data_IF_988423930378
#
_entry.id   IF_988423930378
#
_cell.length_a   1.000
_cell.length_b   1.000
_cell.length_c   1.000
_cell.angle_alpha   90.00
_cell.angle_beta   90.00
_cell.angle_gamma   90.00
#
_symmetry.space_group_name_H-M   'P 1'
#
loop_
_entity.id
_entity.type
_entity.pdbx_description
1 polymer ?
#
# COMPACT_ATOMS: atom_id res chain seq x y z
N UNK A 1 6.97 -1.16 8.64
CA UNK A 1 5.40 -0.94 8.98
C UNK A 1 4.55 -1.81 8.74
N UNK A 2 3.57 -1.65 9.46
CA UNK A 2 2.06 -3.09 9.58
C UNK A 2 0.44 -2.57 9.03
N UNK A 3 0.93 -1.12 8.51
CA UNK A 3 -0.29 -1.12 7.74
C UNK A 3 -0.52 -0.49 6.92
N UNK A 4 -0.23 -1.28 5.58
CA UNK A 4 -0.70 -1.15 4.14
C UNK A 4 -1.93 -1.56 3.33
N UNK A 5 -2.82 -1.23 3.92
CA UNK A 5 -3.33 -0.20 4.64
C UNK A 5 -3.93 -0.25 5.61
N UNK A 6 -4.31 0.10 6.67
CA UNK A 6 -4.87 0.08 7.95
C UNK A 6 -6.21 0.66 7.35
N UNK A 7 -7.50 -0.23 7.27
CA UNK A 7 -9.11 -0.20 6.83
C UNK A 7 -9.79 -0.36 8.02
N UNK A 8 -9.60 1.17 8.55
CA UNK A 8 -10.46 1.33 9.98
C UNK A 8 -11.42 2.64 9.42
N UNK A 9 -12.73 2.01 9.96
CA UNK A 9 -13.80 2.54 10.13
C UNK A 9 -13.94 3.74 11.15
N UNK A 10 -14.88 5.42 10.56
CA UNK A 10 -14.82 5.92 11.18
C UNK A 10 -15.77 5.98 12.55
N UNK A 11 -16.26 6.80 13.63
CA UNK A 11 -16.90 6.92 14.45
C UNK A 11 -18.02 6.69 14.28
N UNK A 12 -18.62 7.51 13.00
CA UNK A 12 -19.90 7.52 12.37
C UNK A 12 -20.14 6.44 11.12
N UNK A 13 -19.10 5.64 11.02
CA UNK A 13 -19.37 4.71 9.75
C UNK A 13 -20.69 3.79 9.98
N UNK A 14 -21.39 3.28 9.69
CA UNK A 14 -22.10 2.38 8.99
C UNK A 14 -21.86 1.37 8.21
N UNK A 15 -22.17 -0.17 8.09
CA UNK A 15 -22.08 -0.97 7.00
C UNK A 15 -22.26 -0.55 5.67
N UNK A 16 -23.51 0.48 5.28
CA UNK A 16 -23.96 0.96 4.40
C UNK A 16 -23.09 2.12 3.54
N UNK A 17 -22.16 2.36 3.99
CA UNK A 17 -21.76 4.04 3.61
C UNK A 17 -19.92 3.80 3.83
N UNK A 18 -19.24 2.22 4.24
CA UNK A 18 -18.18 2.49 3.89
C UNK A 18 -17.76 1.69 2.76
N UNK A 19 -17.37 2.24 1.51
CA UNK A 19 -17.04 1.74 0.83
C UNK A 19 -15.13 1.66 0.45
N UNK A 20 -14.29 0.45 0.09
CA UNK A 20 -12.78 0.66 -0.43
C UNK A 20 -12.83 0.28 -1.52
N UNK A 21 -12.29 0.17 -2.33
CA UNK A 21 -11.52 0.34 -3.27
C UNK A 21 -10.17 0.04 -3.66
N UNK A 22 -9.17 -0.77 -3.56
CA UNK A 22 -7.70 -1.13 -3.38
C UNK A 22 -7.68 -2.04 -4.91
N UNK A 23 -7.13 -1.35 -5.84
CA UNK A 23 -6.40 -1.78 -7.03
C UNK A 23 -5.43 -1.20 -7.40
N UNK A 24 -4.59 -2.10 -7.74
CA UNK A 24 -3.01 -1.98 -8.87
C UNK A 24 -1.98 -1.12 -8.16
N UNK A 25 -2.33 -1.49 -6.79
CA UNK A 25 -1.07 -1.34 -6.07
C UNK A 25 -0.31 -2.35 -5.76
N UNK A 26 1.34 -1.57 -5.39
CA UNK A 26 2.72 -2.07 -5.13
C UNK A 26 2.52 -2.37 -3.96
N UNK A 27 2.53 -3.08 -2.73
CA UNK A 27 2.85 -3.29 -1.37
C UNK A 27 4.08 -3.77 -1.17
N UNK A 28 5.23 -3.28 -1.16
CA UNK A 28 6.43 -3.76 -1.07
C UNK A 28 7.34 -4.14 0.62
N UNK A 29 7.86 -4.66 1.08
CA UNK A 29 8.56 -4.86 2.20
C UNK A 29 8.09 -4.28 3.63
N UNK A 30 6.55 -5.03 3.81
CA UNK A 30 5.99 -4.56 5.19
C UNK A 30 6.41 -5.87 6.05
N UNK A 31 6.87 -5.48 7.28
CA UNK A 31 7.35 -5.88 8.79
C UNK A 31 5.87 -6.24 9.94
N UNK A 32 4.82 -5.97 9.41
CA UNK A 32 4.02 -6.60 10.00
C UNK A 32 2.47 -7.10 9.27
N UNK A 33 1.71 -6.75 9.72
CA UNK A 33 0.03 -7.03 8.64
C UNK A 33 0.47 -6.28 7.09
N UNK A 34 0.11 -6.59 6.03
CA UNK A 34 -0.14 -6.22 4.77
C UNK A 34 -1.23 -5.31 4.57
N UNK A 35 -2.49 -5.45 4.40
CA UNK A 35 -3.86 -4.74 4.78
C UNK A 35 -4.46 -5.35 6.07
N UNK A 36 -5.02 -4.49 6.95
CA UNK A 36 -6.12 -5.44 7.57
C UNK A 36 -6.96 -4.44 8.16
N UNK A 37 -8.40 -4.76 8.60
CA UNK A 37 -8.89 -4.15 9.05
C UNK A 37 -10.32 -4.65 7.91
N UNK A 38 -11.17 -4.06 7.97
CA UNK A 38 -12.66 -3.56 7.26
C UNK A 38 -13.63 -3.94 7.60
N UNK A 39 -13.75 -3.70 9.13
CA UNK A 39 -14.85 -3.94 9.86
C UNK A 39 -15.95 -3.15 9.52
N UNK A 40 -17.14 -3.67 9.29
CA UNK A 40 -18.74 -3.49 8.63
C UNK A 40 -18.68 -2.48 7.40
N UNK A 41 -17.17 -2.60 6.33
CA UNK A 41 -17.06 -2.19 5.18
C UNK A 41 -17.02 -2.92 3.81
N UNK A 42 -17.34 -2.53 2.98
CA UNK A 42 -17.50 -3.09 1.85
C UNK A 42 -16.28 -2.97 1.18
N UNK A 43 -15.57 -4.16 0.68
CA UNK A 43 -13.76 -3.79 0.04
C UNK A 43 -13.48 -4.61 -0.83
N UNK A 44 -13.36 -4.16 -2.24
CA UNK A 44 -12.68 -4.30 -3.21
C UNK A 44 -11.03 -4.53 -2.72
N UNK A 45 -10.60 -5.94 -3.13
CA UNK A 45 -8.84 -5.53 -3.00
C UNK A 45 -8.49 -6.60 -4.48
N UNK A 46 -8.34 -5.98 -5.45
CA UNK A 46 -8.07 -6.22 -7.33
C UNK A 46 -6.90 -5.68 -7.23
N UNK A 47 -5.57 -6.80 -7.94
CA UNK A 47 -4.96 -6.81 -8.66
C UNK A 47 -3.98 -6.62 -8.51
N UNK A 48 -3.67 -6.01 -6.77
CA UNK A 48 -2.77 -5.48 -6.46
C UNK A 48 -1.20 -7.07 -6.32
N UNK A 49 -0.08 -6.04 -6.58
CA UNK A 49 1.13 -6.81 -6.53
C UNK A 49 1.86 -6.78 -4.85
N UNK A 50 1.70 -7.78 -4.30
CA UNK A 50 2.41 -7.94 -2.67
C UNK A 50 4.14 -8.50 -2.99
N UNK A 51 4.93 -7.52 -2.74
CA UNK A 51 6.42 -7.84 -3.03
C UNK A 51 6.83 -8.03 -1.21
N UNK A 52 7.17 -8.96 -0.91
CA UNK A 52 7.70 -9.38 0.27
C UNK A 52 9.07 -8.94 0.55
N UNK A 53 9.46 -8.24 0.82
CA UNK A 53 10.73 -7.91 1.11
C UNK A 53 11.98 -8.18 2.30
N UNK A 54 13.21 -7.66 2.71
CA UNK A 54 14.16 -8.67 3.46
C UNK A 54 13.54 -7.77 5.09
N UNK A 55 12.78 -7.40 5.35
CA UNK A 55 11.72 -6.83 6.37
C UNK A 55 10.72 -7.75 6.75
N UNK A 56 10.19 -8.07 5.77
CA UNK A 56 8.48 -8.89 5.59
C UNK A 56 9.22 -10.80 6.40
N UNK A 57 8.55 -10.40 7.54
CA UNK A 57 8.49 -12.02 8.46
C UNK A 57 8.97 -13.31 7.51
N UNK A 58 9.51 -13.81 7.36
CA UNK A 58 9.86 -15.47 6.94
C UNK A 58 9.53 -16.71 7.92
N UNK A 59 9.10 -17.37 7.58
CA UNK A 59 8.63 -18.42 8.04
C UNK A 59 7.34 -18.59 8.27
N UNK A 60 6.84 -17.62 8.35
CA UNK A 60 5.19 -17.15 8.71
C UNK A 60 4.02 -17.14 7.84
N UNK A 61 2.93 -16.91 8.05
CA UNK A 61 1.78 -16.78 7.37
C UNK A 61 1.77 -14.95 6.75
N UNK A 62 2.51 -14.37 7.68
CA UNK A 62 2.67 -12.48 7.07
C UNK A 62 3.05 -12.52 5.80
N UNK A 63 3.92 -13.79 5.39
CA UNK A 63 4.35 -13.53 3.77
C UNK A 63 3.72 -13.66 2.95
N UNK A 64 2.85 -14.58 3.13
CA UNK A 64 1.85 -14.91 1.78
C UNK A 64 0.52 -13.98 2.23
N UNK A 65 0.16 -13.11 2.95
CA UNK A 65 -0.82 -12.25 3.85
C UNK A 65 -1.38 -11.47 2.86
N UNK A 66 -2.66 -11.18 2.31
CA UNK A 66 -2.84 -10.07 1.25
C UNK A 66 -3.54 -9.18 2.36
N UNK A 67 -4.65 -9.44 3.26
CA UNK A 67 -5.49 -9.12 4.12
C UNK A 67 -5.49 -9.73 5.67
N UNK A 68 -5.57 -9.23 6.81
CA UNK A 68 -6.17 -9.88 8.11
C UNK A 68 -7.13 -9.31 8.32
N UNK A 69 -8.62 -9.71 8.39
CA UNK A 69 -10.14 -8.91 8.12
C UNK A 69 -10.23 -8.82 9.84
N UNK A 70 -10.74 -7.82 10.55
CA UNK A 70 -11.32 -7.23 11.56
C UNK A 70 -12.65 -7.49 11.76
N UNK A 71 -13.05 -7.16 13.02
CA UNK A 71 -14.28 -6.77 13.25
C UNK A 71 -14.46 -6.12 15.07
N UNK A 72 -14.95 -4.96 15.13
CA UNK A 72 -14.81 -4.30 16.94
C UNK A 72 -15.94 -5.06 17.38
N UNK A 73 -14.95 -5.89 18.50
CA UNK A 73 -15.62 -6.98 19.60
C UNK A 73 -15.09 -6.33 20.83
N UNK A 74 -14.61 -5.43 21.46
CA UNK A 74 -14.12 -5.20 22.42
C UNK A 74 -15.35 -4.58 23.25
N UNK A 75 -15.16 -4.16 24.97
CA UNK A 75 -15.82 -3.34 25.23
C UNK A 75 -15.58 -1.96 24.98
N UNK A 76 -14.96 -1.39 24.34
CA UNK A 76 -14.36 0.01 24.55
C UNK A 76 -14.78 -0.34 22.90
N UNK A 77 -14.62 -1.24 21.45
CA UNK A 77 -14.85 -0.78 20.57
C UNK A 77 -16.71 -0.71 20.61
N UNK A 78 -17.68 -1.43 21.75
CA UNK A 78 -18.86 -0.81 21.97
C UNK A 78 -19.42 0.15 22.07
N UNK A 79 -18.19 1.11 22.81
CA UNK A 79 -18.29 2.33 23.24
C UNK A 79 -18.49 3.00 21.94
N UNK A 80 -17.83 3.00 21.43
CA UNK A 80 -16.47 4.23 20.11
C UNK A 80 -17.11 4.03 18.66
N UNK A 81 -17.88 2.71 18.42
CA UNK A 81 -18.27 2.67 17.59
C UNK A 81 -19.43 1.43 17.41
N UNK A 82 -20.63 2.28 18.00
CA UNK A 82 -21.93 1.13 18.53
C UNK A 82 -22.68 0.82 17.23
N UNK A 83 -22.72 1.41 16.03
CA UNK A 83 -23.71 1.50 15.14
C UNK A 83 -22.62 0.08 14.13
N UNK A 84 -21.57 -0.11 14.25
CA UNK A 84 -21.02 -1.34 13.59
C UNK A 84 -20.43 -2.22 14.53
N UNK A 85 -20.74 -2.20 16.02
CA UNK A 85 -19.92 -3.30 17.00
C UNK A 85 -20.50 -4.79 16.26
N UNK A 86 -19.82 -5.64 16.44
CA UNK A 86 -19.95 -6.95 15.89
C UNK A 86 -20.13 -7.31 14.98
N UNK A 87 -19.74 -6.52 13.97
CA UNK A 87 -20.31 -6.33 12.16
C UNK A 87 -19.02 -6.63 11.80
N UNK A 88 -19.21 -7.54 10.90
CA UNK A 88 -17.99 -8.05 9.56
C UNK A 88 -18.75 -6.97 8.34
N UNK A 89 -17.57 -6.75 7.75
CA UNK A 89 -17.06 -6.54 5.96
C UNK A 89 -17.39 -7.86 5.85
N UNK A 90 -17.75 -7.17 4.13
CA UNK A 90 -17.75 -8.18 2.99
C UNK A 90 -16.49 -7.60 2.17
N UNK A 91 -16.18 -8.60 1.26
CA UNK A 91 -14.85 -8.52 0.43
C UNK A 91 -14.88 -9.51 -0.82
N UNK A 92 -14.57 -8.28 -1.86
CA UNK A 92 -14.05 -8.88 -3.14
C UNK A 92 -12.84 -9.33 -3.20
N UNK A 93 -12.19 -10.21 -2.93
CA UNK A 93 -10.44 -10.68 -3.30
C UNK A 93 -9.90 -10.95 -4.61
N UNK A 94 -9.82 -10.45 -5.40
CA UNK A 94 -9.13 -11.33 -6.57
C UNK A 94 -8.07 -10.46 -7.20
N UNK A 95 -7.43 -11.57 -8.48
CA UNK A 95 -6.17 -11.21 -9.18
C UNK A 95 -5.19 -10.90 -8.39
N UNK A 96 -4.82 -10.82 -7.48
CA UNK A 96 -3.95 -10.03 -6.57
C UNK A 96 -2.56 -11.52 -6.61
N UNK A 97 -1.35 -10.43 -7.13
CA UNK A 97 -0.10 -11.47 -6.89
C UNK A 97 0.56 -11.19 -5.53
N UNK A 98 1.50 -12.11 -4.60
CA UNK A 98 2.31 -12.45 -3.82
C UNK A 98 3.34 -12.91 -4.60
N UNK A 99 4.17 -12.34 -4.64
CA UNK A 99 5.60 -12.87 -4.96
C UNK A 99 7.00 -12.23 -4.54
N UNK A 100 7.94 -13.25 -3.99
CA UNK A 100 8.95 -13.12 -3.14
C UNK A 100 10.29 -13.13 -4.35
N UNK A 101 10.02 -13.84 -5.52
CA UNK A 101 11.02 -13.80 -6.46
C UNK A 101 12.02 -14.83 -6.38
N UNK A 102 11.30 -15.64 -5.06
CA UNK A 102 12.42 -17.28 -4.71
C UNK A 102 13.18 -16.52 -3.55
N UNK A 103 13.57 -15.51 -3.02
CA UNK A 103 14.71 -14.80 -2.48
C UNK A 103 15.02 -15.65 -0.83
N UNK A 104 13.55 -16.01 -0.31
CA UNK A 104 14.19 -16.34 1.24
C UNK A 104 13.96 -17.84 1.25
N UNK A 105 13.95 -18.51 -0.26
CA UNK A 105 14.20 -19.99 0.12
C UNK A 105 12.33 -20.64 -0.97
N UNK A 106 12.42 -22.02 -0.33
CA UNK A 106 10.99 -22.57 -1.56
C UNK A 106 9.61 -22.36 -0.36
N UNK A 107 9.65 -22.68 0.85
CA UNK A 107 8.79 -22.72 1.90
C UNK A 107 8.10 -21.18 2.19
N UNK A 108 9.03 -20.57 1.86
CA UNK A 108 7.82 -18.59 1.88
C UNK A 108 8.00 -18.64 0.09
N UNK A 109 8.11 -18.96 -0.53
CA UNK A 109 8.35 -19.31 -1.90
C UNK A 109 6.46 -19.79 -2.42
N UNK A 110 6.52 -20.83 -1.75
CA UNK A 110 5.22 -22.00 -2.17
C UNK A 110 4.05 -20.85 -1.49
N UNK A 111 4.40 -20.64 0.22
CA UNK A 111 3.66 -19.42 0.69
C UNK A 111 3.16 -18.60 -0.08
N UNK A 112 3.87 -17.88 -0.48
CA UNK A 112 3.25 -16.76 -1.84
C UNK A 112 2.91 -17.35 -2.92
N UNK A 113 3.11 -18.40 -3.82
CA UNK A 113 2.30 -18.82 -4.57
C UNK A 113 0.82 -19.24 -4.04
N UNK A 114 0.61 -20.09 -3.41
CA UNK A 114 -0.83 -20.66 -3.04
C UNK A 114 -1.99 -19.02 -2.78
N UNK A 115 -1.13 -18.20 -2.22
CA UNK A 115 -1.80 -16.78 -1.85
C UNK A 115 -2.01 -16.34 -3.30
N UNK A 116 -1.21 -16.51 -4.57
CA UNK A 116 -1.34 -15.77 -5.66
C UNK A 116 -2.45 -16.69 -6.42
N UNK A 117 -2.81 -18.24 -6.03
CA UNK A 117 -3.12 -19.14 -6.99
C UNK A 117 -5.20 -18.88 -6.26
N UNK A 118 -4.95 -18.65 -5.05
CA UNK A 118 -6.06 -19.09 -4.30
C UNK A 118 -5.99 -17.38 -3.47
N UNK A 119 -6.26 -16.16 -3.78
CA UNK A 119 -6.34 -14.89 -2.79
C UNK A 119 -6.99 -14.94 -1.76
N UNK A 120 -8.51 -15.67 -1.54
CA UNK A 120 -9.49 -16.09 -0.79
C UNK A 120 -9.04 -17.47 0.53
N UNK A 121 -8.58 -17.95 -0.20
CA UNK A 121 -8.12 -19.12 0.38
C UNK A 121 -6.85 -19.12 1.52
N UNK A 122 -6.07 -18.83 0.77
CA UNK A 122 -4.38 -18.15 1.24
C UNK A 122 -3.80 -17.33 1.79
N UNK A 123 -4.76 -16.03 1.50
CA UNK A 123 -3.86 -14.26 1.55
C UNK A 123 -4.77 -13.86 2.71
N UNK A 124 -6.41 -14.37 3.18
CA UNK A 124 -7.20 -14.19 4.17
C UNK A 124 -6.77 -14.30 5.25
N UNK A 125 -6.35 -14.08 6.27
CA UNK A 125 -6.45 -14.51 7.95
C UNK A 125 -7.36 -13.29 8.88
N UNK A 126 -7.34 -13.81 10.43
CA UNK A 126 -7.35 -13.02 11.12
C UNK A 126 -7.08 -12.42 11.95
N UNK A 127 -7.97 -11.23 12.37
CA UNK A 127 -7.16 -10.10 12.76
C UNK A 127 -7.46 -9.93 14.34
N UNK A 128 -8.82 -9.75 14.69
CA UNK A 128 -9.56 -9.97 16.13
C UNK A 128 -8.68 -11.02 16.93
N UNK A 129 -8.58 -10.37 18.40
CA UNK A 129 -7.93 -11.19 19.15
C UNK A 129 -8.97 -12.48 19.32
N UNK A 130 -8.44 -13.99 19.59
CA UNK A 130 -8.74 -14.93 20.06
C UNK A 130 -9.67 -14.97 21.27
N UNK A 131 -9.65 -14.45 22.07
CA UNK A 131 -10.32 -14.58 23.15
C UNK A 131 -11.90 -13.84 22.83
N UNK A 132 -11.91 -13.35 21.81
CA UNK A 132 -13.06 -13.06 20.66
C UNK A 132 -13.78 -14.39 19.98
N UNK A 133 -12.98 -15.24 19.54
CA UNK A 133 -13.14 -16.19 18.80
C UNK A 133 -12.21 -16.49 18.02
N UNK A 134 -12.41 -17.12 16.51
CA UNK A 134 -11.24 -17.12 15.60
C UNK A 134 -12.67 -16.71 13.92
N UNK A 135 -12.19 -16.81 12.92
CA UNK A 135 -12.78 -16.67 11.89
C UNK A 135 -12.80 -17.78 10.93
N UNK A 136 -14.16 -18.64 11.70
CA UNK A 136 -14.32 -20.07 11.11
C UNK A 136 -14.81 -19.96 9.29
N UNK A 137 -14.55 -21.59 8.79
CA UNK A 137 -14.57 -21.35 7.94
C UNK A 137 -16.17 -21.00 7.28
N UNK A 138 -17.37 -21.42 7.88
CA UNK A 138 -18.64 -21.13 7.48
C UNK A 138 -18.37 -19.26 7.25
N UNK A 139 -18.07 -18.89 8.36
CA UNK A 139 -18.36 -17.34 8.50
C UNK A 139 -16.80 -16.89 7.23
N UNK A 140 -16.21 -17.38 6.64
CA UNK A 140 -14.87 -16.55 6.03
C UNK A 140 -15.70 -16.80 4.68
N UNK A 141 -16.13 -18.00 4.74
CA UNK A 141 -17.45 -18.20 2.92
C UNK A 141 -17.66 -16.95 3.14
N UNK A 142 -19.22 -17.21 4.14
CA UNK A 142 -19.90 -16.05 3.99
C UNK A 142 -19.47 -14.54 3.89
N UNK A 143 -18.51 -14.27 3.90
CA UNK A 143 -17.93 -12.60 4.04
C UNK A 143 -17.15 -12.95 2.44
N UNK A 144 -17.07 -13.57 1.80
CA UNK A 144 -16.78 -14.03 0.48
C UNK A 144 -17.67 -13.15 -0.58
N UNK A 145 -17.37 -11.69 -1.26
CA UNK A 145 -18.32 -11.92 -2.34
C UNK A 145 -17.91 -12.27 -3.36
N UNK A 146 -18.36 -12.72 -4.63
CA UNK A 146 -18.46 -12.94 -6.17
C UNK A 146 -18.68 -12.10 -6.80
N UNK A 147 -18.82 -10.94 -6.76
CA UNK A 147 -18.84 -9.85 -7.32
C UNK A 147 -18.02 -8.53 -6.81
N UNK A 148 -17.50 -7.61 -7.64
CA UNK A 148 -17.03 -6.64 -7.19
C UNK A 148 -18.18 -5.71 -6.15
N UNK A 149 -17.78 -4.79 -5.23
CA UNK A 149 -18.49 -3.26 -5.08
C UNK A 149 -18.27 -2.57 -6.17
N UNK A 150 -19.56 -1.65 -6.66
CA UNK A 150 -19.69 -0.97 -7.75
C UNK A 150 -18.92 0.09 -6.91
N UNK A 151 -18.23 0.74 -7.73
CA UNK A 151 -17.20 1.70 -7.30
C UNK A 151 -17.21 2.91 -8.55
N UNK A 152 -17.36 2.71 -9.41
CA UNK A 152 -17.48 3.74 -10.77
C UNK A 152 -16.47 2.93 -11.86
N UNK A 153 -16.22 3.65 -12.68
CA UNK A 153 -15.26 2.98 -13.88
C UNK A 153 -13.94 3.28 -13.77
N UNK A 154 -13.09 2.36 -13.39
CA UNK A 154 -11.79 2.38 -12.86
C UNK A 154 -10.95 1.74 -14.28
N UNK A 155 -9.99 1.82 -14.24
CA UNK A 155 -8.90 0.93 -15.75
C UNK A 155 -8.26 0.21 -15.01
N UNK A 156 -8.46 -1.11 -14.80
CA UNK A 156 -7.51 -2.01 -13.69
C UNK A 156 -7.02 -3.29 -15.14
N UNK A 157 -5.27 -2.97 -14.46
CA UNK A 157 -4.29 -3.78 -15.31
C UNK A 157 -4.28 -4.98 -13.94
N UNK A 158 -3.62 -5.89 -15.10
CA UNK A 158 -3.73 -7.64 -14.37
C UNK A 158 -2.12 -7.04 -12.88
N UNK A 159 -2.19 -7.52 -12.40
CA UNK A 159 -1.11 -7.31 -11.28
C UNK A 159 0.55 -7.40 -11.16
N UNK A 160 0.56 -7.50 -12.21
CA UNK A 160 2.26 -7.89 -12.68
C UNK A 160 2.55 -6.59 -13.93
N UNK A 161 1.77 -6.64 -15.04
CA UNK A 161 1.10 -5.45 -15.46
C UNK A 161 0.80 -4.10 -14.59
N UNK A 162 0.76 -3.92 -13.61
CA UNK A 162 0.55 -2.97 -12.58
C UNK A 162 1.43 -2.35 -11.67
N UNK A 163 2.78 -4.02 -11.56
CA UNK A 163 3.98 -3.79 -11.02
C UNK A 163 5.21 -3.05 -11.60
N UNK A 164 4.50 -2.80 -13.40
CA UNK A 164 5.72 -2.42 -14.39
C UNK A 164 5.35 -1.19 -14.05
N UNK A 165 3.76 -0.65 -14.17
CA UNK A 165 3.41 0.64 -14.82
C UNK A 165 3.63 1.55 -13.15
N UNK A 166 3.42 0.56 -12.01
CA UNK A 166 3.47 1.38 -10.64
C UNK A 166 5.33 1.53 -10.88
N UNK A 167 6.17 1.14 -10.81
CA UNK A 167 7.48 1.42 -11.10
C UNK A 167 7.99 2.14 -12.06
N UNK A 168 7.43 2.11 -13.51
CA UNK A 168 7.72 3.17 -14.44
C UNK A 168 7.14 4.74 -13.86
N UNK A 169 5.84 4.45 -13.31
CA UNK A 169 5.61 5.89 -13.60
C UNK A 169 5.06 6.74 -12.08
N UNK A 170 5.15 5.45 -11.45
CA UNK A 170 4.76 6.54 -9.91
C UNK A 170 5.99 7.13 -9.30
N UNK A 171 5.57 7.89 -8.66
CA UNK A 171 6.35 9.13 -8.24
C UNK A 171 6.57 9.98 -9.13
N UNK A 172 7.75 10.90 -8.83
CA UNK A 172 7.56 12.23 -9.88
C UNK A 172 8.69 11.69 -10.74
N UNK A 173 8.14 10.74 -11.86
CA UNK A 173 8.45 9.78 -12.73
C UNK A 173 9.14 10.43 -14.00
N UNK A 174 8.94 12.12 -14.25
CA UNK A 174 9.98 12.94 -15.53
C UNK A 174 11.06 12.96 -15.10
N UNK A 175 11.24 12.96 -13.99
CA UNK A 175 12.71 13.47 -13.16
C UNK A 175 12.99 12.74 -11.79
N UNK A 176 13.01 11.40 -11.36
CA UNK A 176 13.07 10.97 -10.74
C UNK A 176 14.37 11.53 -9.49
N UNK A 177 14.46 11.92 -8.56
CA UNK A 177 15.23 11.88 -7.77
C UNK A 177 16.38 10.85 -7.27
N UNK A 178 17.24 10.35 -6.73
CA UNK A 178 17.94 9.57 -5.93
C UNK A 178 17.29 8.75 -4.76
N UNK A 179 16.31 9.23 -4.34
CA UNK A 179 15.48 8.84 -3.47
C UNK A 179 14.25 7.80 -3.48
N UNK A 180 13.59 8.40 -5.16
CA UNK A 180 12.58 7.70 -5.89
C UNK A 180 13.63 6.35 -6.39
N UNK A 181 14.57 6.72 -7.05
CA UNK A 181 15.46 5.86 -8.52
C UNK A 181 15.91 4.76 -6.88
N UNK A 182 15.87 5.03 -5.70
CA UNK A 182 16.28 3.96 -5.10
C UNK A 182 15.31 3.25 -4.34
N UNK A 183 14.20 3.76 -3.97
CA UNK A 183 12.82 2.69 -4.03
C UNK A 183 12.39 1.86 -4.95
N UNK A 184 12.20 2.88 -6.14
CA UNK A 184 12.26 1.77 -7.57
C UNK A 184 13.17 0.43 -7.57
N UNK A 185 14.15 0.97 -7.65
CA UNK A 185 15.38 -0.30 -7.65
C UNK A 185 15.32 -1.33 -6.41
N UNK A 186 15.38 -1.01 -5.07
CA UNK A 186 15.20 -1.81 -4.04
C UNK A 186 13.99 -2.58 -4.04
N UNK A 187 12.42 -2.49 -4.35
CA UNK A 187 11.24 -2.51 -4.58
C UNK A 187 11.45 -3.49 -6.31
N UNK A 188 12.26 -2.93 -7.12
CA UNK A 188 12.44 -4.39 -7.85
C UNK A 188 13.03 -5.70 -8.20
N UNK A 189 13.98 -5.02 -7.24
CA UNK A 189 15.15 -6.71 -6.85
C UNK A 189 14.96 -7.22 -5.47
N UNK A 190 13.80 -6.66 -4.65
CA UNK A 190 13.55 -7.12 -3.24
C UNK A 190 14.48 -6.94 -2.70
N UNK A 191 15.09 -6.12 -2.88
CA UNK A 191 16.50 -5.69 -1.33
C UNK A 191 16.02 -4.51 -0.45
N UNK A 192 16.74 -4.02 0.51
CA UNK A 192 16.79 -2.90 1.01
C UNK A 192 18.31 -2.43 1.59
N UNK A 193 18.79 -0.91 0.85
CA UNK A 193 20.01 -0.63 1.10
C UNK A 193 20.35 0.12 2.72
N UNK A 194 19.02 0.46 2.94
CA UNK A 194 19.16 1.23 4.46
C UNK A 194 18.45 0.16 5.52
N UNK A 195 18.44 1.03 6.74
CA UNK A 195 17.78 0.27 7.78
C UNK A 195 17.72 1.55 9.00
N UNK A 196 16.66 1.03 9.86
CA UNK A 196 16.77 2.08 11.00
C UNK A 196 18.02 1.83 12.19
N UNK A 197 18.31 2.53 12.64
CA UNK A 197 19.38 2.75 13.66
C UNK A 197 19.20 2.57 15.04
N UNK A 198 18.44 3.14 15.07
CA UNK A 198 17.65 2.76 16.70
C UNK A 198 18.01 3.76 17.36
N UNK A 199 19.16 4.90 17.06
CA UNK A 199 19.89 5.75 17.93
C UNK A 199 18.96 6.88 17.96
N UNK A 200 18.04 7.48 17.28
CA UNK A 200 17.36 8.24 17.50
C UNK A 200 16.19 8.31 18.06
N UNK A 201 15.98 7.03 18.97
CA UNK A 201 14.69 7.19 19.98
C UNK A 201 14.38 7.77 20.74
N UNK A 202 14.86 9.14 21.02
CA UNK A 202 14.84 10.15 21.89
C UNK A 202 13.67 11.49 21.27
N UNK A 203 13.43 11.30 20.14
CA UNK A 203 12.47 12.29 19.45
C UNK A 203 11.43 11.52 18.64
N UNK A 204 10.20 12.08 19.16
CA UNK A 204 9.34 11.08 18.36
C UNK A 204 8.96 9.42 18.82
N UNK A 205 9.80 9.14 19.61
CA UNK A 205 9.32 7.80 20.25
C UNK A 205 7.75 7.67 21.30
N UNK A 206 6.76 6.50 21.04
CA UNK A 206 5.56 6.95 21.54
C UNK A 206 6.54 6.38 23.15
N UNK A 207 6.61 7.27 24.32
CA UNK A 207 6.57 6.07 25.59
C UNK A 207 5.95 4.92 25.84
N UNK A 208 7.06 4.70 26.64
CA UNK A 208 6.79 3.33 27.22
C UNK A 208 6.96 1.97 25.78
N UNK A 209 7.24 2.18 24.71
CA UNK A 209 8.00 1.26 23.51
C UNK A 209 9.08 0.70 23.97
N UNK A 210 9.67 0.21 24.08
CA UNK A 210 11.39 -0.84 23.96
C UNK A 210 11.24 -1.04 22.64
N UNK A 211 11.53 -0.38 21.57
CA UNK A 211 11.74 -0.62 20.12
C UNK A 211 12.66 -1.97 19.87
N UNK A 212 13.91 -2.22 21.00
CA UNK A 212 14.29 -3.07 20.62
C UNK A 212 14.03 -4.36 21.11
N UNK A 213 12.67 -4.63 22.06
CA UNK A 213 11.61 -5.67 22.37
C UNK A 213 11.16 -6.60 21.10
N UNK A 214 11.01 -5.45 20.20
CA UNK A 214 10.03 -5.67 19.12
C UNK A 214 10.22 -6.27 17.98
N UNK A 215 11.97 -6.63 18.05
CA UNK A 215 12.15 -7.74 17.25
C UNK A 215 11.63 -7.36 15.81
N UNK A 216 12.04 -6.47 15.09
CA UNK A 216 11.81 -5.85 13.83
C UNK A 216 13.05 -6.06 12.78
N UNK A 217 12.70 -7.10 12.43
CA UNK A 217 13.89 -7.08 10.80
C UNK A 217 14.24 -5.42 10.16
N UNK A 218 15.37 -4.83 10.52
CA UNK A 218 14.82 -3.57 10.30
C UNK A 218 15.35 -2.96 8.95
N UNK A 219 16.25 -3.70 8.28
CA UNK A 219 16.39 -3.98 6.58
C UNK A 219 14.71 -3.21 5.99
N UNK A 220 15.54 -1.92 5.29
CA UNK A 220 14.69 -0.88 4.53
C UNK A 220 13.08 -0.21 4.97
N UNK A 221 13.44 -0.72 6.70
CA UNK A 221 12.36 -0.02 7.87
C UNK A 221 13.25 0.95 8.63
N UNK A 222 13.26 2.45 8.16
CA UNK A 222 13.49 3.32 8.82
C UNK A 222 13.23 4.25 9.85
N UNK A 223 13.77 4.94 11.32
CA UNK A 223 12.59 5.13 12.21
C UNK A 223 13.29 7.12 11.77
N UNK A 224 14.16 7.52 10.66
CA UNK A 224 14.39 9.05 10.30
C UNK A 224 14.59 8.89 9.48
N UNK A 225 14.46 10.10 8.70
CA UNK A 225 15.42 10.39 8.12
C UNK A 225 16.66 10.55 7.58
N UNK A 226 17.66 10.82 8.85
CA UNK A 226 18.86 10.97 8.85
C UNK A 226 19.69 8.87 8.41
N UNK A 227 18.33 8.30 8.59
CA UNK A 227 19.18 6.55 8.55
C UNK A 227 19.22 6.31 6.86
N UNK A 228 18.90 7.34 5.97
CA UNK A 228 19.03 6.87 5.02
C UNK A 228 19.88 8.33 4.09
N UNK A 229 20.98 8.77 4.57
CA UNK A 229 21.99 9.97 4.48
C UNK A 229 22.84 9.04 3.36
N UNK A 230 23.28 9.21 2.28
CA UNK A 230 24.40 8.76 1.86
C UNK A 230 26.03 8.64 2.22
N UNK A 231 26.47 7.95 2.09
CA UNK A 231 27.95 7.73 2.57
C UNK A 231 28.33 8.94 1.93
N UNK A 232 28.91 10.08 2.81
CA UNK A 232 29.87 10.82 2.68
C UNK A 232 29.06 12.68 2.43
N UNK A 233 27.53 12.35 2.50
CA UNK A 233 26.50 13.53 2.64
C UNK A 233 26.29 14.18 4.03
N UNK A 234 25.09 15.13 4.29
CA UNK A 234 25.31 15.57 5.28
C UNK A 234 23.69 15.56 5.04
N UNK A 235 22.61 15.18 4.47
CA UNK A 235 21.33 15.30 4.11
C UNK A 235 20.96 14.43 3.18
N UNK A 236 19.86 13.84 4.01
CA UNK A 236 19.12 12.59 2.85
C UNK A 236 18.10 13.28 1.97
N UNK A 237 18.20 14.61 2.38
CA UNK A 237 17.21 15.07 1.18
C UNK A 237 18.16 15.40 0.02
N UNK A 238 17.39 15.08 -1.19
CA UNK A 238 18.05 15.07 -2.57
C UNK A 238 18.31 17.27 -2.89
N UNK A 239 19.44 17.15 -3.21
CA UNK A 239 19.03 18.93 -3.50
C UNK A 239 18.52 18.66 -5.18
N UNK A 240 17.58 19.86 -4.74
CA UNK A 240 16.42 20.08 -6.12
C UNK A 240 16.89 21.38 -6.60
N UNK A 241 17.99 21.19 -7.96
CA UNK A 241 17.71 21.92 -9.33
C UNK A 241 16.72 22.42 -9.89
N UNK A 242 16.49 24.28 -9.58
CA UNK A 242 15.44 24.21 -10.66
C UNK A 242 15.48 24.14 -12.14
N UNK A 243 14.76 23.63 -12.98
CA UNK A 243 14.81 23.30 -14.15
C UNK A 243 14.81 24.61 -14.88
N UNK A 244 14.55 24.23 -16.24
CA UNK A 244 14.08 25.76 -17.22
C UNK A 244 12.87 25.82 -17.00
N UNK A 245 12.11 27.17 -16.73
CA UNK A 245 11.15 27.40 -16.34
C UNK A 245 10.47 27.72 -18.04
N UNK A 246 9.82 26.93 -18.50
CA UNK A 246 9.11 26.89 -19.57
C UNK A 246 7.99 28.08 -19.32
N UNK A 247 8.07 28.50 -20.88
CA UNK A 247 7.13 29.62 -20.82
C UNK A 247 5.37 29.01 -21.38
N UNK A 248 4.42 29.46 -20.68
CA UNK A 248 3.07 29.30 -20.57
C UNK A 248 2.58 30.95 -20.72
N UNK A 249 1.98 31.50 -21.69
CA UNK A 249 1.63 32.39 -22.26
C UNK A 249 0.40 32.76 -21.70
N UNK A 250 -0.56 32.23 -21.25
CA UNK A 250 -1.87 32.38 -21.10
C UNK A 250 -2.12 31.90 -19.52
N UNK A 251 -0.82 31.44 -18.53
CA UNK A 251 -0.89 31.05 -17.35
C UNK A 251 -1.89 29.74 -16.99
N UNK A 252 -2.33 29.11 -17.77
CA UNK A 252 -3.51 28.03 -17.45
C UNK A 252 -2.63 26.17 -16.99
N UNK A 253 -1.51 26.85 -17.22
CA UNK A 253 -0.36 25.78 -16.72
C UNK A 253 0.13 24.98 -17.25
N UNK A 254 -0.14 24.71 -18.99
CA UNK A 254 0.71 23.73 -19.67
C UNK A 254 1.71 25.14 -20.23
N UNK A 255 2.64 24.38 -21.01
CA UNK A 255 3.22 25.18 -22.00
C UNK A 255 3.49 25.21 -23.22
N UNK A 256 3.45 26.46 -23.39
CA UNK A 256 3.23 26.71 -25.63
C UNK A 256 3.53 25.65 -25.78
N UNK A 257 4.64 25.21 -26.04
CA UNK A 257 5.69 24.02 -26.34
C UNK A 257 4.75 22.83 -26.24
N UNK A 258 4.33 22.39 -25.42
CA UNK A 258 3.55 21.15 -25.23
C UNK A 258 1.86 21.42 -25.86
N UNK A 259 1.33 22.57 -25.62
CA UNK A 259 0.12 22.75 -26.17
C UNK A 259 0.10 22.71 -27.58
N UNK A 260 1.27 23.45 -28.28
CA UNK A 260 1.25 23.73 -30.11
C UNK A 260 1.64 22.22 -30.49
N UNK A 261 2.06 21.44 -29.51
CA UNK A 261 2.49 19.59 -29.82
C UNK A 261 1.27 18.68 -30.02
N UNK A 262 0.69 19.22 -28.89
CA UNK A 262 -0.81 18.73 -29.25
C UNK A 262 -2.31 19.18 -30.14
N UNK A 263 -2.15 20.62 -30.03
CA UNK A 263 -2.97 21.24 -31.32
C UNK A 263 -3.67 22.19 -30.20
N UNK A 264 -3.26 22.77 -29.29
CA UNK A 264 -3.89 23.21 -28.33
C UNK A 264 -3.60 25.41 -28.83
N UNK A 265 -4.28 26.08 -27.74
CA UNK A 265 -3.88 27.31 -28.31
C UNK A 265 -3.21 28.14 -27.36
N UNK A 266 -1.72 28.03 -27.05
CA UNK A 266 -0.52 28.90 -26.31
C UNK A 266 -1.42 30.03 -25.65
N UNK A 267 -2.31 30.82 -25.85
CA UNK A 267 -3.06 31.96 -25.72
C UNK A 267 -4.49 31.87 -25.23
N UNK A 268 -4.96 30.72 -25.07
CA UNK A 268 -6.45 30.46 -24.52
C UNK A 268 -6.50 29.34 -23.91
N UNK A 269 -6.19 30.49 -22.24
CA UNK A 269 -6.39 29.35 -20.76
C UNK A 269 -7.60 28.63 -20.94
N UNK A 270 -8.36 28.40 -21.43
CA UNK A 270 -10.12 27.89 -21.25
C UNK A 270 -9.96 26.41 -22.08
N UNK A 271 -8.99 26.28 -23.28
CA UNK A 271 -8.86 24.94 -23.51
C UNK A 271 -8.57 24.16 -22.85
N UNK A 272 -7.64 24.10 -21.94
CA UNK A 272 -7.24 23.24 -20.47
C UNK A 272 -8.58 22.23 -19.97
N UNK A 273 -9.27 22.96 -19.98
CA UNK A 273 -10.74 22.19 -19.73
C UNK A 273 -11.05 21.01 -21.13
N UNK A 274 -10.59 21.14 -22.32
CA UNK A 274 -11.06 19.91 -23.17
C UNK A 274 -10.70 18.35 -23.30
N UNK A 275 -11.49 17.76 -24.30
CA UNK A 275 -11.15 16.63 -23.73
C UNK A 275 -10.72 15.88 -25.30
N UNK A 276 -10.00 16.60 -25.92
CA UNK A 276 -9.03 16.71 -27.21
C UNK A 276 -7.71 15.75 -26.90
N UNK A 277 -7.53 15.85 -25.77
CA UNK A 277 -5.46 15.53 -25.89
C UNK A 277 -5.84 14.48 -24.63
N UNK A 278 -5.13 12.94 -25.05
CA UNK A 278 -5.07 11.94 -23.97
C UNK A 278 -4.77 12.59 -22.33
#
# INVERSE_FOLDING_TARGET
MSRNPRLGPGVNSTKENEIVDMRNNVIYNWCGNSCYGGEAMHVNIVNNFYKPGPATPTGTSKRGRIIAIDKKVSDSDKKSYPAIFDTWGDFFIQGNVVDDGQINGAADYDRCMKATKDNWEYGVYNQFDKKYGTLDESTKKALKRTTPVETGTVTTHDARTAFERVMDYAGCSLHRDRVDERIVQETRTGTANYQGMNEHNGQGVVEGIDWKSVGYPKKGIIDSQDDVIPVGESSAWPELVQGVILKDSDNDGMPDEWEKKYGLNPNDASDRNGKTVP
#
